data_IF_699497134201
#
_entry.id   IF_699497134201
#
_cell.length_a   1.000
_cell.length_b   1.000
_cell.length_c   1.000
_cell.angle_alpha   90.00
_cell.angle_beta   90.00
_cell.angle_gamma   90.00
#
_symmetry.space_group_name_H-M   'P 1'
#
loop_
_entity.id
_entity.type
_entity.pdbx_description
1 polymer ?
#
# COMPACT_ATOMS: atom_id res chain seq x y z
N UNK A 1 4.70 -16.96 -3.24
CA UNK A 1 4.27 -15.53 -3.34
C UNK A 1 4.45 -15.00 -4.39
N UNK A 2 5.86 -14.48 -4.58
CA UNK A 2 6.21 -13.00 -5.62
C UNK A 2 5.65 -13.61 -7.12
N UNK A 3 5.75 -14.62 -7.57
CA UNK A 3 5.54 -15.60 -8.63
C UNK A 3 4.45 -15.31 -8.80
N UNK A 4 3.21 -15.24 -7.65
CA UNK A 4 1.39 -15.91 -8.24
C UNK A 4 0.96 -13.89 -7.63
N UNK A 5 1.59 -13.22 -7.56
CA UNK A 5 1.64 -12.22 -7.66
C UNK A 5 1.92 -10.92 -8.48
N UNK A 6 3.11 -11.78 -9.20
CA UNK A 6 3.62 -10.94 -10.72
C UNK A 6 2.61 -11.14 -12.08
N UNK A 7 1.68 -12.32 -11.98
CA UNK A 7 1.01 -12.57 -12.87
C UNK A 7 -0.73 -10.56 -12.80
N UNK A 8 -0.46 -10.03 -11.64
CA UNK A 8 -1.80 -9.38 -11.50
C UNK A 8 -1.36 -8.15 -11.20
N UNK A 9 -0.12 -7.86 -10.91
CA UNK A 9 0.67 -6.56 -10.28
C UNK A 9 1.76 -6.30 -11.06
N UNK A 10 2.06 -5.09 -11.59
CA UNK A 10 3.32 -4.47 -12.15
C UNK A 10 4.06 -4.55 -11.24
N UNK A 11 4.23 -3.78 -9.71
CA UNK A 11 5.22 -3.34 -9.23
C UNK A 11 5.11 -4.32 -7.63
N UNK A 12 6.38 -5.30 -7.46
CA UNK A 12 5.92 -6.39 -6.03
C UNK A 12 7.65 -5.79 -5.74
N UNK A 13 7.49 -5.10 -4.47
CA UNK A 13 8.67 -4.96 -3.49
C UNK A 13 8.62 -6.24 -2.09
N UNK A 14 9.55 -6.85 -2.56
CA UNK A 14 10.13 -7.97 -1.57
C UNK A 14 10.72 -7.53 -0.42
N UNK A 15 10.03 -7.85 1.27
CA UNK A 15 11.24 -7.61 1.66
C UNK A 15 11.00 -9.20 2.58
N UNK A 16 12.43 -9.35 2.95
CA UNK A 16 12.57 -10.24 3.95
C UNK A 16 12.88 -10.11 5.48
N UNK A 17 13.45 -8.97 6.15
CA UNK A 17 13.30 -8.15 7.08
C UNK A 17 12.81 -6.73 7.20
N UNK A 18 12.00 -6.09 8.04
CA UNK A 18 11.31 -5.41 7.95
C UNK A 18 12.14 -4.27 8.59
N UNK A 19 13.46 -4.12 8.28
CA UNK A 19 14.64 -3.41 9.19
C UNK A 19 14.68 -1.93 8.23
N UNK A 20 15.01 -2.22 6.91
CA UNK A 20 14.70 -1.04 5.75
C UNK A 20 12.48 -0.52 5.16
N UNK A 21 11.33 -1.04 6.33
CA UNK A 21 10.72 -1.25 5.60
C UNK A 21 10.11 0.36 5.75
N UNK A 22 10.35 1.31 6.28
CA UNK A 22 10.31 2.89 7.10
C UNK A 22 10.97 3.88 5.64
N UNK A 23 12.12 3.27 5.28
CA UNK A 23 13.01 4.31 4.43
C UNK A 23 12.29 3.37 3.21
N UNK A 24 11.88 2.52 2.78
CA UNK A 24 11.47 1.60 1.31
C UNK A 24 10.13 1.87 1.12
N UNK A 25 9.27 2.21 2.18
CA UNK A 25 7.88 2.74 1.54
C UNK A 25 7.98 4.61 2.17
N UNK A 26 9.17 4.81 2.45
CA UNK A 26 9.06 6.36 2.02
C UNK A 26 9.68 7.14 0.66
N UNK A 27 10.00 5.99 0.05
CA UNK A 27 10.70 6.54 -0.99
C UNK A 27 9.54 5.93 -2.28
N UNK A 28 8.51 5.12 -1.87
CA UNK A 28 7.07 5.08 -3.27
C UNK A 28 6.78 5.64 -2.72
N UNK A 29 6.34 6.69 -4.08
CA UNK A 29 4.94 7.33 -3.82
C UNK A 29 3.96 7.30 -3.53
N UNK A 30 3.09 5.76 -3.84
CA UNK A 30 1.86 5.64 -3.76
C UNK A 30 2.39 4.12 -3.57
N UNK A 31 1.83 3.34 -2.17
CA UNK A 31 1.71 1.52 -1.92
C UNK A 31 0.40 1.43 -2.27
N UNK A 32 -0.14 0.79 -3.22
CA UNK A 32 -1.48 -0.07 -3.45
C UNK A 32 -1.97 -1.09 -2.17
N UNK A 33 -1.63 -1.46 -1.53
CA UNK A 33 -1.42 -2.45 -0.55
C UNK A 33 0.06 -2.82 0.65
N UNK A 34 -0.33 -3.62 1.28
CA UNK A 34 0.75 -4.26 1.62
C UNK A 34 0.38 -5.54 2.40
N UNK A 35 1.18 -6.65 2.32
CA UNK A 35 1.11 -8.33 2.81
C UNK A 35 1.87 -8.15 3.55
N UNK A 36 2.13 -8.51 5.03
CA UNK A 36 2.83 -8.31 6.08
C UNK A 36 2.38 -9.78 6.78
N UNK A 37 3.56 -10.48 7.18
CA UNK A 37 3.70 -11.59 7.61
C UNK A 37 3.79 -11.24 9.26
N UNK A 38 2.85 -11.80 10.24
CA UNK A 38 2.74 -11.97 11.57
C UNK A 38 4.21 -12.22 12.20
N UNK A 39 4.97 -12.75 11.71
CA UNK A 39 6.09 -13.83 12.44
C UNK A 39 7.53 -13.79 11.80
N UNK A 40 8.35 -12.32 12.22
CA UNK A 40 9.04 -12.60 11.20
C UNK A 40 10.65 -12.57 11.90
N UNK A 41 10.49 -13.01 13.06
CA UNK A 41 11.46 -13.30 14.12
C UNK A 41 11.47 -15.20 14.20
N UNK A 42 12.79 -15.43 13.67
CA UNK A 42 12.88 -16.94 13.95
C UNK A 42 13.51 -17.02 15.54
N UNK A 43 12.32 -18.28 15.83
CA UNK A 43 12.09 -18.44 17.38
C UNK A 43 11.30 -17.77 18.72
N UNK A 44 10.84 -16.47 17.97
CA UNK A 44 9.98 -16.60 18.86
C UNK A 44 8.69 -15.62 18.36
N UNK A 45 7.54 -16.68 18.24
CA UNK A 45 6.30 -16.37 17.70
C UNK A 45 5.34 -15.81 18.29
N UNK A 46 5.52 -14.46 18.92
CA UNK A 46 4.62 -13.86 19.50
C UNK A 46 3.95 -13.15 18.46
N UNK A 47 4.05 -12.64 17.30
CA UNK A 47 3.15 -12.05 16.71
C UNK A 47 3.29 -10.46 16.96
N UNK A 48 3.45 -9.99 17.75
CA UNK A 48 4.10 -8.82 18.25
C UNK A 48 4.20 -7.91 17.49
N UNK A 49 4.79 -8.55 16.30
CA UNK A 49 6.30 -7.55 15.95
C UNK A 49 5.30 -7.26 14.32
N UNK A 50 4.41 -8.26 14.05
CA UNK A 50 3.74 -7.50 12.95
C UNK A 50 2.61 -6.94 13.52
N UNK A 51 2.24 -6.79 14.77
CA UNK A 51 1.40 -5.72 15.39
C UNK A 51 1.59 -4.15 14.88
N UNK A 52 3.29 -4.25 15.65
CA UNK A 52 4.19 -2.98 15.82
C UNK A 52 4.26 -2.63 14.44
N UNK A 53 4.68 -3.37 13.21
CA UNK A 53 5.43 -3.18 12.17
C UNK A 53 4.07 -2.50 11.35
N UNK A 54 2.99 -3.33 11.47
CA UNK A 54 1.37 -2.60 11.11
C UNK A 54 0.97 -1.44 11.02
N UNK A 55 1.12 -0.95 12.87
CA UNK A 55 0.94 0.19 13.24
C UNK A 55 1.79 1.85 12.66
N UNK A 56 3.21 0.90 12.35
CA UNK A 56 4.34 1.84 11.92
C UNK A 56 4.24 2.19 10.31
N UNK A 57 3.31 1.50 9.54
CA UNK A 57 3.10 1.26 7.90
C UNK A 57 1.88 2.19 7.72
N UNK A 58 0.64 2.11 9.34
CA UNK A 58 -0.33 2.95 9.14
C UNK A 58 -0.15 4.35 9.61
N UNK A 59 0.54 4.71 10.41
CA UNK A 59 1.07 5.81 10.50
C UNK A 59 1.67 6.71 9.65
N UNK A 60 2.41 5.72 8.64
CA UNK A 60 3.56 6.43 7.93
C UNK A 60 2.64 6.87 6.57
N UNK A 61 1.36 5.54 6.06
CA UNK A 61 0.79 5.23 4.97
C UNK A 61 -0.76 4.96 5.17
N UNK A 62 -1.41 6.22 6.18
CA UNK A 62 -3.15 5.55 6.91
C UNK A 62 -4.01 5.05 6.09
N UNK A 63 -4.25 5.22 4.35
CA UNK A 63 -4.97 5.27 3.50
C UNK A 63 -4.27 3.77 3.03
N UNK A 64 -3.09 2.97 2.58
CA UNK A 64 -3.01 1.87 2.52
C UNK A 64 -3.28 0.42 3.25
N UNK A 65 -4.22 -0.42 2.46
CA UNK A 65 -4.39 -1.16 2.86
C UNK A 65 -3.51 -2.19 3.62
N UNK A 66 -3.39 -2.89 4.59
CA UNK A 66 -2.43 -3.82 5.21
C UNK A 66 -3.27 -5.00 5.43
N UNK A 67 -3.11 -6.49 4.17
CA UNK A 67 -3.49 -7.75 4.74
C UNK A 67 -2.47 -8.12 6.18
N UNK A 68 -2.93 -8.77 6.92
CA UNK A 68 -1.56 -10.05 7.61
C UNK A 68 -1.86 -10.91 6.88
N UNK A 69 -0.82 -11.86 6.76
CA UNK A 69 -0.54 -12.88 6.77
C UNK A 69 0.40 -13.87 8.10
N UNK A 70 -0.86 -14.68 8.70
CA UNK A 70 -0.11 -15.20 9.69
C UNK A 70 -0.95 -17.04 9.75
N UNK A 71 -0.40 -17.86 11.03
CA UNK A 71 0.12 -19.07 10.83
C UNK A 71 -1.70 -19.15 11.54
N UNK A 72 -2.13 -20.89 11.41
CA UNK A 72 -3.55 -20.86 11.47
C UNK A 72 -3.81 -20.57 13.29
N UNK A 73 -2.72 -21.33 13.99
CA UNK A 73 -3.00 -21.15 15.67
C UNK A 73 -2.68 -19.51 16.38
N UNK A 74 -2.45 -18.54 15.35
CA UNK A 74 -2.39 -16.66 15.58
C UNK A 74 -3.24 -15.88 15.33
N UNK A 75 -4.86 -17.11 14.63
CA UNK A 75 -5.70 -16.12 14.31
C UNK A 75 -6.37 -15.08 15.49
N UNK A 76 -6.00 -15.11 16.33
CA UNK A 76 -6.56 -14.59 17.53
C UNK A 76 -5.54 -12.76 17.27
N UNK A 77 -4.32 -13.03 17.06
CA UNK A 77 -3.41 -11.74 16.84
C UNK A 77 -3.99 -11.18 15.49
N UNK A 78 -4.35 -12.24 14.70
CA UNK A 78 -4.81 -11.09 13.27
C UNK A 78 -5.79 -10.70 13.49
N UNK A 79 -6.85 -10.90 14.40
CA UNK A 79 -8.21 -10.51 14.75
C UNK A 79 -7.93 -9.18 15.85
N UNK A 80 -6.52 -8.81 16.23
CA UNK A 80 -6.60 -7.30 16.93
C UNK A 80 -5.74 -6.75 16.27
N UNK A 81 -5.18 -7.82 14.68
CA UNK A 81 -5.02 -6.97 13.49
C UNK A 81 -6.19 -6.04 13.01
N UNK A 82 -6.76 -6.34 12.78
CA UNK A 82 -8.26 -5.86 12.11
C UNK A 82 -8.41 -5.24 13.27
N UNK A 83 -8.56 -5.09 14.70
CA UNK A 83 -9.13 -3.63 15.41
C UNK A 83 -8.30 -2.86 15.21
N UNK A 84 -6.89 -2.67 15.22
CA UNK A 84 -5.85 -1.85 15.00
C UNK A 84 -5.91 -1.21 13.33
N UNK A 85 -6.62 -1.81 12.42
CA UNK A 85 -6.47 -1.15 10.74
C UNK A 85 -6.40 -1.44 9.71
N UNK A 86 -6.20 -3.36 10.25
CA UNK A 86 -5.64 -3.83 9.38
C UNK A 86 -7.37 -4.15 8.44
N UNK A 87 -6.84 -4.06 7.16
CA UNK A 87 -7.97 -4.39 6.15
C UNK A 87 -8.47 -5.69 6.09
N UNK A 88 -7.37 -6.65 5.83
CA UNK A 88 -7.80 -8.27 6.27
C UNK A 88 -6.66 -9.40 6.77
N UNK A 89 -6.97 -10.41 6.81
CA UNK A 89 -5.93 -11.56 7.10
C UNK A 89 -5.87 -12.33 6.33
N UNK A 90 -4.71 -13.45 5.72
CA UNK A 90 -4.77 -14.81 5.25
C UNK A 90 -4.04 -15.63 6.02
N UNK A 91 -4.65 -16.96 6.21
CA UNK A 91 -4.09 -17.91 7.11
C UNK A 91 -2.57 -18.64 6.05
N UNK A 92 -1.94 -19.27 6.59
CA UNK A 92 -1.07 -19.98 6.00
C UNK A 92 -1.40 -21.50 6.13
N UNK A 93 -1.55 -22.60 5.12
CA UNK A 93 -1.13 -22.53 4.28
C UNK A 93 -2.47 -21.36 3.31
N UNK A 94 -1.91 -20.62 2.33
CA UNK A 94 -3.50 -19.75 1.48
C UNK A 94 -2.85 -20.46 -0.10
N UNK A 95 -4.57 -20.10 -0.46
CA UNK A 95 -5.22 -20.35 -1.77
C UNK A 95 -4.63 -19.15 -2.02
N UNK A 96 -3.88 -19.34 -3.68
CA UNK A 96 -3.76 -17.96 -4.58
C UNK A 96 -4.60 -16.95 -4.76
N UNK A 97 -6.00 -17.68 -5.35
CA UNK A 97 -7.06 -17.21 -5.60
C UNK A 97 -7.34 -16.10 -4.55
N UNK A 98 -7.87 -17.14 -3.83
CA UNK A 98 -8.63 -16.23 -2.64
C UNK A 98 -7.30 -15.01 -2.08
N UNK A 99 -5.87 -15.21 -2.04
CA UNK A 99 -5.28 -14.42 -1.72
C UNK A 99 -5.16 -12.76 -2.34
N UNK A 100 -5.29 -13.55 -3.69
CA UNK A 100 -5.61 -11.83 -4.89
C UNK A 100 -6.63 -11.46 -4.85
N UNK A 101 -7.77 -12.22 -4.67
CA UNK A 101 -9.06 -12.11 -4.47
C UNK A 101 -9.03 -10.95 -3.46
N UNK A 102 -9.03 -11.39 -2.35
CA UNK A 102 -8.75 -10.42 -0.45
C UNK A 102 -7.43 -9.16 -1.28
N UNK A 103 -6.68 -9.02 -1.89
CA UNK A 103 -6.06 -8.27 -2.07
C UNK A 103 -6.69 -6.93 -2.93
N UNK A 104 -7.75 -7.08 -4.40
CA UNK A 104 -8.30 -6.51 -5.11
C UNK A 104 -9.07 -5.96 -4.04
N UNK A 105 -10.29 -6.81 -3.38
CA UNK A 105 -11.32 -6.23 -2.79
C UNK A 105 -10.72 -5.27 -1.67
N UNK A 106 -9.56 -5.09 -0.85
CA UNK A 106 -8.82 -4.32 0.04
C UNK A 106 -8.37 -3.30 -0.76
N UNK A 107 -7.64 -3.37 -2.09
CA UNK A 107 -7.25 -1.93 -2.76
C UNK A 107 -8.73 -1.32 -2.88
N UNK A 108 -9.53 -1.80 -3.41
CA UNK A 108 -11.06 -1.21 -4.15
C UNK A 108 -12.03 -0.46 -2.90
N UNK A 109 -12.04 -1.31 -2.17
CA UNK A 109 -12.49 -0.91 -0.87
C UNK A 109 -11.94 0.43 -0.39
N UNK A 110 -10.57 0.38 -0.51
CA UNK A 110 -10.01 1.81 0.26
C UNK A 110 -9.94 3.11 -0.91
N UNK A 111 -9.88 2.85 -2.48
CA UNK A 111 -10.32 3.87 -3.53
C UNK A 111 -11.29 4.07 -3.56
N UNK A 112 -12.32 3.41 -2.81
CA UNK A 112 -14.14 4.19 -2.37
C UNK A 112 -14.23 4.64 -1.73
N UNK A 113 -13.48 5.21 -0.62
CA UNK A 113 -13.63 5.91 0.62
C UNK A 113 -12.21 7.29 0.00
N UNK A 114 -11.35 6.85 -0.64
CA UNK A 114 -10.52 7.68 -0.51
C UNK A 114 -11.40 9.35 -0.68
N UNK A 115 -10.83 10.38 -0.19
CA UNK A 115 -11.49 11.65 -0.48
C UNK A 115 -10.81 12.20 -1.77
N UNK A 116 -11.83 13.04 -2.67
CA UNK A 116 -11.77 13.08 -3.60
C UNK A 116 -10.52 13.75 -3.80
N UNK A 117 -10.10 15.13 -3.36
CA UNK A 117 -8.75 15.93 -3.36
C UNK A 117 -7.52 14.79 -3.26
N UNK A 118 -7.61 13.84 -2.59
CA UNK A 118 -6.22 12.64 -2.87
C UNK A 118 -6.41 12.00 -3.99
N UNK A 119 -7.52 11.63 -4.35
CA UNK A 119 -7.40 10.60 -5.76
C UNK A 119 -7.38 11.57 -6.63
N UNK A 120 -7.41 13.10 -6.83
CA UNK A 120 -6.85 13.98 -7.49
C UNK A 120 -5.45 14.08 -7.47
N UNK A 121 -5.14 14.36 -6.24
CA UNK A 121 -3.15 14.13 -6.39
C UNK A 121 -2.87 13.26 -7.05
N UNK A 122 -3.00 12.07 -6.72
CA UNK A 122 -2.29 11.18 -7.25
C UNK A 122 -2.58 11.28 -8.65
N UNK A 123 -3.92 10.98 -9.32
CA UNK A 123 -3.54 11.12 -10.72
C UNK A 123 -3.06 12.51 -11.48
N UNK A 124 -2.92 13.19 -10.56
CA UNK A 124 -1.89 14.51 -11.02
C UNK A 124 -0.38 13.81 -11.09
N UNK A 125 -0.10 13.11 -9.89
CA UNK A 125 1.05 12.94 -9.99
C UNK A 125 1.62 11.76 -10.52
N UNK A 126 0.77 10.90 -11.29
CA UNK A 126 0.76 9.92 -12.14
C UNK A 126 0.65 10.35 -13.38
N UNK A 127 0.32 11.40 -13.52
CA UNK A 127 0.32 11.86 -15.40
C UNK A 127 2.09 12.64 -14.85
N UNK A 128 1.96 13.37 -14.15
CA UNK A 128 3.35 13.73 -14.08
C UNK A 128 4.50 12.88 -14.40
N UNK A 129 4.52 11.59 -13.52
CA UNK A 129 5.49 10.84 -13.65
C UNK A 129 5.49 9.99 -15.89
N UNK A 130 4.04 9.64 -15.82
CA UNK A 130 4.16 9.14 -17.13
C UNK A 130 4.97 10.26 -18.54
N UNK A 131 4.91 11.64 -18.11
CA UNK A 131 5.72 12.71 -18.36
C UNK A 131 6.76 12.80 -18.30
N UNK A 132 7.60 12.00 -17.35
CA UNK A 132 8.89 12.14 -16.85
C UNK A 132 9.36 13.43 -16.38
N UNK A 133 8.61 13.91 -15.67
CA UNK A 133 8.22 15.16 -15.57
C UNK A 133 8.28 16.47 -16.24
N UNK A 134 7.94 16.31 -17.19
CA UNK A 134 7.12 17.27 -18.38
C UNK A 134 5.67 18.20 -17.62
N UNK A 135 5.91 19.02 -17.45
CA UNK A 135 4.83 19.66 -17.04
C UNK A 135 3.75 20.00 -17.96
N UNK A 136 3.92 20.23 -18.83
CA UNK A 136 3.75 20.72 -19.98
C UNK A 136 2.59 19.34 -21.07
N UNK A 137 3.41 18.47 -21.35
CA UNK A 137 2.56 17.26 -21.77
C UNK A 137 1.64 16.76 -20.80
N UNK A 138 2.16 16.74 -19.47
CA UNK A 138 1.18 16.11 -18.04
C UNK A 138 0.08 16.87 -17.99
N UNK A 139 0.18 18.05 -17.98
CA UNK A 139 -1.13 19.28 -18.43
C UNK A 139 -2.05 18.61 -19.38
N UNK A 140 -1.34 19.21 -20.45
CA UNK A 140 -2.10 18.21 -21.79
C UNK A 140 -2.93 16.97 -21.83
N UNK A 141 -2.29 16.41 -21.15
CA UNK A 141 -2.65 14.98 -21.01
C UNK A 141 -3.67 14.67 -20.20
N UNK A 142 -4.07 15.52 -18.76
CA UNK A 142 -4.94 15.60 -18.28
C UNK A 142 -6.22 17.00 -18.43
N UNK A 143 -6.04 17.23 -19.57
CA UNK A 143 -6.95 18.12 -20.12
C UNK A 143 -7.18 19.79 -19.44
N UNK A 144 -5.86 19.82 -18.69
CA UNK A 144 -5.55 21.21 -17.42
C UNK A 144 -4.62 22.23 -18.02
N UNK A 145 -4.94 22.96 -17.53
CA UNK A 145 -3.34 24.04 -17.67
C UNK A 145 -2.81 24.16 -16.61
N UNK A 146 -1.50 24.16 -17.42
CA UNK A 146 -0.25 23.70 -15.88
C UNK A 146 -0.18 24.88 -14.71
N UNK A 147 -0.53 26.25 -15.24
CA UNK A 147 -1.19 26.37 -13.32
C UNK A 147 -2.38 26.03 -12.62
N UNK A 148 -3.18 25.24 -13.53
CA UNK A 148 -3.60 24.22 -12.52
C UNK A 148 -3.19 22.92 -11.97
N UNK A 149 -2.15 22.53 -12.99
CA UNK A 149 -1.46 21.48 -12.13
C UNK A 149 -0.89 21.66 -11.19
N UNK A 150 0.59 23.22 -11.58
CA UNK A 150 0.96 23.41 -10.18
C UNK A 150 0.29 23.81 -9.00
N UNK A 151 -1.04 23.88 -8.87
CA UNK A 151 -2.10 24.40 -7.89
C UNK A 151 -2.26 23.38 -6.92
N UNK A 152 -2.40 22.40 -8.12
CA UNK A 152 -2.78 20.71 -7.60
C UNK A 152 -1.36 19.97 -6.95
N UNK A 153 -0.76 20.16 -6.84
CA UNK A 153 0.38 20.05 -6.87
C UNK A 153 1.26 20.93 -5.42
N UNK A 154 -0.02 21.44 -5.34
CA UNK A 154 0.87 21.99 -3.97
C UNK A 154 1.91 23.04 -3.93
N UNK A 155 2.40 23.56 -5.38
CA UNK A 155 4.01 23.99 -5.87
C UNK A 155 2.97 25.75 -6.41
N UNK A 156 2.84 26.27 -5.47
CA UNK A 156 2.53 28.00 -5.86
C UNK A 156 3.55 28.13 -6.44
N UNK A 157 4.02 28.73 -7.72
CA UNK A 157 4.88 29.50 -8.25
C UNK A 157 5.32 30.67 -7.41
N UNK A 158 6.57 31.06 -6.43
CA UNK A 158 6.70 32.14 -6.32
C UNK A 158 7.28 32.99 -7.63
#
# INVERSE_FOLDING_TARGET
>A
LKICLATEFEHIITMTSPDNLVSTIAKEQSVDAVLLDMNFSLGVNTGQDGLFWMRTIKKLHPNTPVILITAYADVQLAVKGLKYGAADFVTKPWDNDKLIATLHDAIDKNREVMPLEQMELEHVQRAVEQCHGNMSKAAEMLGITRQTLYKKLGKNQK
#
